data_IF_163012348475
#
_entry.id   IF_163012348475
#
_cell.length_a   1.000
_cell.length_b   1.000
_cell.length_c   1.000
_cell.angle_alpha   90.00
_cell.angle_beta   90.00
_cell.angle_gamma   90.00
#
_symmetry.space_group_name_H-M   'P 1'
#
loop_
_entity.id
_entity.type
_entity.pdbx_description
1 polymer ?
#
# COMPACT_ATOMS: atom_id res chain seq x y z
N UNK A 1 11.52 18.76 0.35
CA UNK A 1 11.22 17.97 -0.81
C UNK A 1 10.17 18.75 -1.71
N UNK A 2 10.73 19.18 -2.97
CA UNK A 2 10.00 19.47 -3.74
C UNK A 2 9.49 18.93 -4.77
N UNK A 3 10.11 17.76 -5.19
CA UNK A 3 9.64 16.12 -5.70
C UNK A 3 8.45 15.70 -5.59
N UNK A 4 7.26 15.49 -4.93
CA UNK A 4 7.02 15.21 -4.03
C UNK A 4 5.24 16.37 -4.52
N UNK A 5 5.46 17.61 -4.06
CA UNK A 5 4.59 18.53 -5.09
C UNK A 5 4.65 18.58 -6.91
N UNK A 6 5.66 17.96 -7.12
CA UNK A 6 6.11 17.92 -8.70
C UNK A 6 5.03 16.54 -8.78
N UNK A 7 4.90 15.49 -8.30
CA UNK A 7 4.42 14.30 -8.54
C UNK A 7 2.95 14.35 -8.59
N UNK A 8 2.74 15.69 -7.36
CA UNK A 8 0.95 15.35 -7.40
C UNK A 8 0.56 16.24 -8.41
N UNK A 9 1.20 17.66 -9.04
CA UNK A 9 0.91 18.41 -9.92
C UNK A 9 0.94 17.25 -11.13
N UNK A 10 1.35 16.32 -11.53
CA UNK A 10 1.65 15.80 -12.48
C UNK A 10 0.66 14.75 -12.76
N UNK A 11 0.48 14.04 -11.39
CA UNK A 11 -1.06 12.96 -11.46
C UNK A 11 -2.32 13.64 -11.52
N UNK A 12 -2.49 15.57 -11.59
CA UNK A 12 -3.41 15.92 -11.27
C UNK A 12 -4.04 16.22 -13.19
N UNK A 13 -2.43 16.36 -13.54
CA UNK A 13 -2.40 17.03 -15.07
C UNK A 13 -2.84 15.97 -16.10
N UNK A 14 -2.42 14.69 -15.45
CA UNK A 14 -3.20 13.55 -16.49
C UNK A 14 -4.21 13.00 -15.74
N UNK A 15 -4.81 13.38 -14.87
CA UNK A 15 -6.28 13.19 -14.69
C UNK A 15 -6.69 12.56 -13.09
N UNK A 16 -5.53 11.62 -12.64
CA UNK A 16 -5.45 11.59 -10.99
C UNK A 16 -6.96 12.23 -9.99
N UNK A 17 -7.94 11.94 -9.72
CA UNK A 17 -8.20 12.56 -8.86
C UNK A 17 -7.50 12.90 -7.52
N UNK A 18 -8.27 13.58 -6.46
CA UNK A 18 -7.71 14.12 -5.57
C UNK A 18 -7.91 13.00 -4.31
N UNK A 19 -8.89 12.10 -4.43
CA UNK A 19 -9.23 11.38 -3.94
C UNK A 19 -8.46 10.20 -3.90
N UNK A 20 -8.40 9.58 -5.00
CA UNK A 20 -7.09 8.70 -5.03
C UNK A 20 -5.52 9.31 -4.70
N UNK A 21 -5.24 10.36 -5.00
CA UNK A 21 -3.92 10.83 -4.87
C UNK A 21 -3.69 10.92 -3.35
N UNK A 22 -4.72 11.07 -2.08
CA UNK A 22 -4.79 10.81 -0.89
C UNK A 22 -4.53 9.73 -0.29
N UNK A 23 -5.72 8.72 -0.49
CA UNK A 23 -5.56 7.21 -1.07
C UNK A 23 -4.57 6.48 -0.94
N UNK A 24 -3.82 6.71 -2.33
CA UNK A 24 -2.10 6.34 -2.00
C UNK A 24 -1.08 7.03 -1.29
N UNK A 25 -1.37 8.28 -0.69
CA UNK A 25 -0.51 8.49 0.40
C UNK A 25 -0.95 8.28 1.87
N UNK A 26 -2.39 7.65 1.64
CA UNK A 26 -2.83 6.88 2.95
C UNK A 26 -2.17 5.65 3.36
N UNK A 27 -2.21 5.13 2.22
CA UNK A 27 -1.40 3.39 2.01
C UNK A 27 -0.32 3.94 2.19
N UNK A 28 1.09 4.40 2.60
CA UNK A 28 2.09 4.62 3.11
C UNK A 28 1.91 4.46 5.02
N UNK A 29 1.14 4.83 5.51
CA UNK A 29 0.74 4.63 6.77
C UNK A 29 0.89 3.57 7.45
N UNK A 30 0.58 2.45 7.09
CA UNK A 30 1.03 1.60 7.90
C UNK A 30 2.61 1.07 7.74
N UNK A 31 3.19 1.14 6.42
CA UNK A 31 4.33 0.56 6.55
C UNK A 31 5.45 1.83 6.89
N UNK A 32 5.03 3.01 6.54
CA UNK A 32 6.43 4.46 6.69
C UNK A 32 5.84 4.92 7.81
N UNK A 33 4.76 4.53 8.66
CA UNK A 33 3.94 5.66 9.84
C UNK A 33 3.46 6.66 9.63
N UNK A 34 2.72 6.78 10.37
CA UNK A 34 2.34 8.39 10.34
C UNK A 34 2.48 9.65 10.36
N UNK A 35 4.04 9.87 10.96
CA UNK A 35 5.27 11.34 10.91
C UNK A 35 5.42 12.17 9.41
N UNK A 36 5.66 10.48 9.01
CA UNK A 36 5.98 10.81 7.09
C UNK A 36 4.86 10.56 6.45
N UNK A 37 3.68 10.13 6.47
CA UNK A 37 2.47 10.41 5.88
C UNK A 37 1.32 11.64 6.23
N UNK A 38 1.87 11.90 7.44
CA UNK A 38 1.23 13.31 7.99
C UNK A 38 1.89 14.52 6.67
N UNK A 39 2.99 14.60 6.97
CA UNK A 39 4.10 15.61 6.27
C UNK A 39 4.20 15.13 4.93
N UNK A 40 3.47 14.09 4.05
CA UNK A 40 3.26 14.00 2.84
C UNK A 40 1.80 14.45 2.42
N UNK A 41 0.97 14.27 3.33
CA UNK A 41 -0.13 14.62 2.92
C UNK A 41 0.13 16.74 3.62
N UNK A 42 0.57 16.83 4.42
CA UNK A 42 0.53 18.38 4.03
C UNK A 42 1.09 19.16 3.00
N UNK A 43 2.31 18.31 2.11
CA UNK A 43 2.54 18.79 0.73
C UNK A 43 1.42 18.56 -0.23
N UNK A 44 0.66 17.53 -0.37
CA UNK A 44 -0.32 17.30 -1.18
C UNK A 44 -1.30 18.10 -0.79
N UNK A 45 -1.63 18.25 0.31
CA UNK A 45 -3.06 20.16 0.61
C UNK A 45 -2.19 20.97 -0.18
N UNK A 46 -0.61 21.32 0.08
CA UNK A 46 -0.33 22.77 -0.47
C UNK A 46 -0.92 22.59 -1.96
N UNK A 47 -0.53 21.29 -2.71
CA UNK A 47 -0.71 21.68 -4.39
C UNK A 47 -2.25 21.62 -4.35
N UNK A 48 -3.25 20.58 -3.26
CA UNK A 48 -4.37 20.64 -4.10
C UNK A 48 -5.56 22.63 -3.70
N UNK A 49 -4.58 23.14 -2.67
CA UNK A 49 -4.66 24.93 -2.45
C UNK A 49 -4.42 25.40 -3.88
N UNK A 50 -3.17 24.88 -4.21
CA UNK A 50 -2.78 26.36 -5.42
C UNK A 50 -3.64 25.50 -6.60
N UNK A 51 -3.66 24.40 -6.59
CA UNK A 51 -4.92 23.85 -8.18
C UNK A 51 -6.35 24.37 -7.70
N UNK A 52 -6.73 25.07 -6.68
CA UNK A 52 -7.85 25.34 -6.23
C UNK A 52 -9.01 24.16 -5.98
N UNK A 53 -8.68 22.91 -5.32
CA UNK A 53 -9.28 22.10 -4.78
C UNK A 53 -9.27 22.61 -3.61
N UNK A 54 -10.65 22.08 -2.89
CA UNK A 54 -10.70 22.17 -1.58
C UNK A 54 -10.09 20.92 -0.73
N UNK A 55 -10.05 21.69 0.24
CA UNK A 55 -9.46 20.01 1.45
C UNK A 55 -10.45 20.13 2.99
N UNK A 56 -10.70 19.34 3.43
CA UNK A 56 -10.09 17.74 2.93
C UNK A 56 -10.56 17.09 2.12
N UNK A 57 -10.44 16.79 1.14
CA UNK A 57 -10.85 16.20 0.52
C UNK A 57 -12.30 14.71 0.95
N UNK A 58 -13.53 14.58 0.05
CA UNK A 58 -14.26 13.53 0.81
C UNK A 58 -13.45 12.60 0.89
N UNK A 59 -14.24 11.81 2.22
CA UNK A 59 -13.42 10.96 3.10
C UNK A 59 -14.29 9.42 2.08
N UNK A 60 -13.33 8.30 2.52
CA UNK A 60 -13.07 7.46 1.94
C UNK A 60 -13.35 6.59 2.76
N UNK A 61 -13.43 6.35 4.34
CA UNK A 61 -13.58 5.55 5.51
C UNK A 61 -14.94 4.57 4.85
N UNK A 62 -14.90 3.13 5.42
CA UNK A 62 -15.85 2.54 5.21
C UNK A 62 -16.42 1.80 6.99
N UNK A 63 -15.51 1.86 7.26
CA UNK A 63 -15.40 0.68 9.18
C UNK A 63 -15.63 1.95 10.28
N UNK A 64 -15.91 1.52 11.25
CA UNK A 64 -16.36 1.94 12.08
C UNK A 64 -15.03 1.52 13.34
N UNK A 65 -15.11 2.12 14.51
CA UNK A 65 -13.86 1.31 15.56
C UNK A 65 -14.66 -0.10 16.23
N UNK A 66 -15.73 -0.22 15.98
CA UNK A 66 -16.67 -1.62 16.06
C UNK A 66 -16.16 -2.45 15.07
N UNK A 67 -16.20 -2.31 13.92
CA UNK A 67 -16.10 -2.77 12.75
C UNK A 67 -14.91 -3.40 12.08
N UNK A 68 -14.04 -2.16 12.20
CA UNK A 68 -12.32 -2.61 11.64
C UNK A 68 -11.74 -3.40 11.55
N UNK A 69 -11.61 -4.10 13.08
CA UNK A 69 -11.41 -5.47 12.70
C UNK A 69 -11.76 -6.63 12.19
N UNK A 70 -12.77 -7.43 12.23
CA UNK A 70 -13.91 -7.81 11.40
C UNK A 70 -13.80 -7.77 9.87
N UNK A 71 -13.99 -6.45 9.62
CA UNK A 71 -13.61 -5.82 8.27
C UNK A 71 -12.22 -5.79 7.57
N UNK A 72 -11.48 -5.52 8.32
CA UNK A 72 -10.10 -5.98 8.08
C UNK A 72 -9.77 -7.34 7.65
N UNK A 73 -10.13 -8.30 8.64
CA UNK A 73 -10.08 -9.39 8.53
C UNK A 73 -10.28 -10.19 7.28
N UNK A 74 -11.24 -9.79 6.96
CA UNK A 74 -12.08 -10.08 5.78
C UNK A 74 -11.34 -10.36 5.03
N UNK A 75 -10.77 -8.96 4.74
CA UNK A 75 -10.33 -8.21 3.53
C UNK A 75 -8.83 -8.70 2.88
N UNK A 76 -8.17 -9.17 4.99
CA UNK A 76 -6.81 -9.57 4.51
C UNK A 76 -6.84 -11.10 4.27
N UNK A 77 -7.71 -11.64 4.87
CA UNK A 77 -8.01 -13.20 4.52
C UNK A 77 -8.32 -12.99 2.87
N UNK A 78 -9.26 -12.23 2.33
CA UNK A 78 -9.18 -12.22 0.88
C UNK A 78 -7.93 -12.50 -0.38
N UNK A 79 -6.92 -11.55 0.57
CA UNK A 79 -5.56 -11.35 -0.22
C UNK A 79 -4.46 -12.95 0.21
N UNK A 80 -4.36 -12.86 1.58
CA UNK A 80 -3.55 -13.51 1.81
C UNK A 80 -3.61 -15.91 2.13
N UNK A 81 -5.36 -15.77 2.17
CA UNK A 81 -5.83 -16.78 2.39
C UNK A 81 -5.96 -16.96 4.02
N UNK A 82 -5.90 -18.42 3.94
CA UNK A 82 -6.18 -19.24 5.87
C UNK A 82 -4.41 -19.19 6.47
N UNK A 83 -3.41 -18.69 6.06
CA UNK A 83 -2.52 -18.26 6.76
C UNK A 83 -2.29 -17.09 7.68
N UNK A 84 -3.74 -16.33 7.35
CA UNK A 84 -3.88 -15.09 8.74
C UNK A 84 -4.37 -16.29 9.87
N UNK A 85 -5.70 -16.89 9.56
CA UNK A 85 -6.35 -17.80 10.83
C UNK A 85 -5.31 -18.28 11.33
N UNK A 86 -4.05 -19.34 10.51
CA UNK A 86 -2.67 -19.81 11.39
C UNK A 86 -2.08 -18.56 12.35
N UNK A 87 -1.75 -17.18 11.50
CA UNK A 87 -1.31 -16.13 12.16
C UNK A 87 -1.77 -15.92 13.56
N UNK A 88 -3.17 -15.78 13.43
CA UNK A 88 -3.74 -15.53 14.98
C UNK A 88 -3.70 -16.51 16.05
N UNK A 89 -4.29 -18.12 15.31
CA UNK A 89 -3.93 -18.82 16.54
C UNK A 89 -2.46 -19.02 16.83
N UNK A 90 -1.60 -18.78 16.11
CA UNK A 90 0.20 -19.54 16.66
C UNK A 90 0.43 -18.08 17.21
N UNK A 91 -0.13 -16.56 17.52
CA UNK A 91 0.06 -15.49 17.94
C UNK A 91 0.46 -15.78 19.54
N UNK A 92 1.62 -15.53 20.07
CA UNK A 92 1.72 -15.54 21.63
C UNK A 92 0.96 -14.77 22.40
N UNK A 93 -0.12 -14.46 23.51
CA UNK A 93 -0.64 -14.06 24.04
C UNK A 93 -0.56 -12.44 24.28
N UNK A 94 0.96 -11.95 24.81
CA UNK A 94 1.44 -10.81 24.56
C UNK A 94 1.96 -10.35 23.04
N UNK A 95 1.94 -10.63 22.16
CA UNK A 95 1.93 -10.51 20.63
C UNK A 95 0.53 -10.46 20.08
N UNK A 96 -0.69 -11.13 20.34
CA UNK A 96 -1.98 -11.26 19.76
C UNK A 96 -2.58 -9.45 19.14
N UNK A 97 -2.16 -8.50 19.86
CA UNK A 97 -2.37 -7.00 19.42
C UNK A 97 -1.45 -7.03 18.39
N UNK A 98 -0.70 -7.41 18.33
CA UNK A 98 -0.05 -6.70 16.88
C UNK A 98 -0.69 -7.23 15.91
N UNK A 99 -1.33 -8.83 15.85
CA UNK A 99 -2.14 -9.54 14.90
C UNK A 99 -3.33 -8.27 15.00
N UNK A 100 -4.09 -8.28 15.82
CA UNK A 100 -5.08 -7.27 15.57
C UNK A 100 -4.90 -6.16 15.18
N UNK A 101 -3.84 -4.96 15.73
CA UNK A 101 -3.64 -3.93 14.81
C UNK A 101 -3.46 -4.35 13.23
N UNK A 102 -2.65 -5.45 12.95
CA UNK A 102 -2.58 -5.55 11.66
C UNK A 102 -3.74 -5.76 10.77
N UNK A 103 -4.80 -6.75 11.72
CA UNK A 103 -6.20 -6.59 10.63
C UNK A 103 -6.71 -5.20 11.00
N UNK A 104 -7.13 -5.06 12.22
CA UNK A 104 -7.83 -3.67 12.11
C UNK A 104 -7.42 -2.22 11.78
N UNK A 105 -5.43 -1.99 11.72
CA UNK A 105 -5.51 -0.72 11.51
C UNK A 105 -5.15 -0.78 10.14
N UNK A 106 -4.12 -1.84 9.70
CA UNK A 106 -3.61 -2.49 8.10
C UNK A 106 -4.77 -2.70 7.53
N UNK A 107 -5.21 -3.60 7.69
CA UNK A 107 -6.58 -4.01 6.50
C UNK A 107 -7.67 -3.17 6.53
N UNK A 108 -8.00 -2.84 7.87
CA UNK A 108 -9.43 -2.39 8.21
C UNK A 108 -9.42 -0.86 8.16
N UNK A 109 -8.30 0.10 8.29
CA UNK A 109 -9.00 1.60 8.32
C UNK A 109 -8.12 1.94 7.09
N UNK A 110 -6.97 1.03 6.48
CA UNK A 110 -6.53 1.48 5.40
C UNK A 110 -7.07 0.80 3.96
N UNK A 111 -7.11 -0.39 3.79
CA UNK A 111 -7.44 -1.31 2.99
C UNK A 111 -8.92 -1.24 2.66
N UNK A 112 -9.79 -1.37 3.62
CA UNK A 112 -11.18 -0.98 2.94
C UNK A 112 -11.75 0.26 2.50
N UNK A 113 -10.85 0.98 2.49
CA UNK A 113 -11.49 2.95 2.07
C UNK A 113 -11.85 2.65 0.58
N UNK A 114 -12.25 3.16 0.59
CA UNK A 114 -12.98 3.45 -1.08
C UNK A 114 -11.77 4.68 -2.03
N UNK A 115 -12.13 5.06 -3.08
CA UNK A 115 -11.02 5.73 -3.65
C UNK A 115 -9.95 4.90 -4.96
N UNK A 116 -9.23 3.73 -4.08
CA UNK A 116 -8.49 2.74 -4.40
C UNK A 116 -9.23 1.48 -4.32
N UNK A 117 -8.67 0.27 -5.52
CA UNK A 117 -9.52 -1.18 -5.43
C UNK A 117 -8.19 -1.59 -4.92
N UNK A 118 -8.77 -2.62 -4.67
CA UNK A 118 -7.59 -3.70 -4.00
C UNK A 118 -6.36 -4.30 -4.79
N UNK A 119 -6.70 -4.00 -6.06
CA UNK A 119 -5.56 -4.49 -7.00
C UNK A 119 -4.31 -2.87 -6.79
N UNK A 120 -5.06 -1.72 -6.93
CA UNK A 120 -3.68 -0.82 -6.93
C UNK A 120 -3.49 -0.43 -5.45
N UNK A 121 -3.85 -1.28 -4.97
CA UNK A 121 -3.58 -0.93 -3.03
C UNK A 121 -2.57 -1.96 -2.79
N UNK A 122 -2.26 -3.04 -3.22
CA UNK A 122 -1.57 -4.25 -3.32
C UNK A 122 -0.34 -3.67 -4.32
N UNK A 123 -0.18 -3.07 -5.28
CA UNK A 123 0.42 -2.75 -6.07
C UNK A 123 1.51 -1.69 -5.43
N UNK A 124 0.42 -0.86 -4.94
CA UNK A 124 1.23 0.30 -4.18
C UNK A 124 1.89 0.37 -2.91
N UNK A 125 1.79 -1.22 -2.45
CA UNK A 125 2.31 -1.68 -1.25
C UNK A 125 3.45 -2.55 -1.70
N UNK A 126 3.91 -2.83 -2.65
CA UNK A 126 4.56 -3.74 -2.72
C UNK A 126 5.76 -2.25 -3.70
N UNK A 127 5.40 -1.52 -4.13
CA UNK A 127 6.57 -0.54 -4.53
C UNK A 127 7.05 0.25 -3.18
N UNK A 128 6.24 0.77 -2.30
CA UNK A 128 6.26 1.39 -0.66
C UNK A 128 7.44 0.74 -0.40
N UNK A 129 7.03 -0.89 -0.20
CA UNK A 129 8.07 -2.00 0.74
C UNK A 129 9.40 -2.29 -0.42
N UNK A 130 9.15 -2.28 -1.27
CA UNK A 130 10.58 -2.12 -2.35
C UNK A 130 11.40 -1.43 -2.22
N UNK A 131 10.62 -0.07 -1.91
CA UNK A 131 11.62 1.55 -1.63
C UNK A 131 11.84 1.78 -0.32
N UNK A 132 11.56 0.81 0.64
CA UNK A 132 12.17 0.91 1.71
C UNK A 132 13.19 0.26 2.23
N UNK A 133 13.67 -1.12 1.45
CA UNK A 133 14.59 -2.11 1.78
C UNK A 133 14.84 -2.58 2.64
N UNK A 134 15.01 -3.44 3.16
CA UNK A 134 14.91 -4.59 4.30
C UNK A 134 14.20 -5.14 4.81
N UNK A 135 12.89 -5.32 3.89
CA UNK A 135 11.62 -5.51 4.13
C UNK A 135 11.34 -6.98 2.60
N UNK A 136 12.49 -7.89 2.75
CA UNK A 136 12.23 -8.65 1.77
C UNK A 136 11.05 -9.55 1.77
N UNK A 137 10.94 -10.27 3.15
CA UNK A 137 9.73 -11.27 3.45
C UNK A 137 8.29 -10.49 2.77
N UNK A 138 8.52 -9.21 3.16
CA UNK A 138 6.92 -8.43 3.17
C UNK A 138 6.66 -8.20 1.55
N UNK A 139 7.99 -8.02 0.86
CA UNK A 139 7.77 -7.76 -0.76
C UNK A 139 7.34 -9.06 -1.28
N UNK A 140 8.10 -10.69 -0.85
CA UNK A 140 7.84 -11.37 -1.18
C UNK A 140 5.76 -12.41 -0.62
N UNK A 141 5.82 -12.00 -0.11
CA UNK A 141 4.47 -12.16 0.47
C UNK A 141 3.52 -11.31 -0.32
N UNK A 142 3.65 -9.35 -0.57
CA UNK A 142 3.12 -8.87 -1.32
C UNK A 142 3.50 -8.86 -2.85
N UNK A 143 3.75 -10.19 -2.92
CA UNK A 143 3.97 -10.19 -4.86
C UNK A 143 3.05 -11.71 -4.64
N UNK A 144 2.81 -12.68 -3.63
CA UNK A 144 1.65 -13.16 -3.74
C UNK A 144 0.22 -12.52 -3.41
N UNK A 145 0.22 -11.34 -2.82
CA UNK A 145 -1.18 -10.85 -2.09
C UNK A 145 -1.50 -10.05 -3.59
N UNK A 146 -0.92 -9.69 -4.39
CA UNK A 146 -0.54 -8.90 -5.62
C UNK A 146 -1.11 -9.82 -6.79
N UNK A 147 -0.70 -11.27 -6.77
CA UNK A 147 -1.54 -12.09 -7.83
C UNK A 147 -2.77 -12.94 -7.16
N UNK A 148 -2.95 -12.60 -5.98
CA UNK A 148 -4.64 -13.36 -5.75
C UNK A 148 -5.69 -11.98 -5.50
N UNK A 149 -5.10 -10.87 -6.01
CA UNK A 149 -6.20 -9.58 -6.05
C UNK A 149 -6.17 -9.43 -7.81
N UNK A 150 -5.64 -10.38 -8.40
CA UNK A 150 -5.46 -10.55 -10.04
C UNK A 150 -4.43 -9.55 -10.48
N UNK A 151 -3.80 -8.97 -9.88
CA UNK A 151 -2.54 -8.60 -11.00
C UNK A 151 -1.41 -9.55 -11.55
N UNK A 152 -0.90 -9.47 -12.29
CA UNK A 152 -0.05 -10.15 -13.20
C UNK A 152 1.75 -9.78 -12.82
N UNK A 153 2.32 -11.11 -13.38
CA UNK A 153 3.90 -10.58 -13.42
C UNK A 153 4.51 -9.42 -13.89
N UNK A 154 3.99 -9.09 -14.90
CA UNK A 154 4.41 -7.97 -16.47
C UNK A 154 3.92 -6.57 -15.28
N UNK A 155 2.66 -6.47 -14.62
CA UNK A 155 2.12 -5.52 -13.52
C UNK A 155 3.35 -5.11 -13.01
N UNK A 156 3.78 -6.20 -12.26
CA UNK A 156 4.69 -6.46 -11.03
C UNK A 156 5.92 -5.35 -11.70
N UNK A 157 6.50 -6.19 -12.64
CA UNK A 157 7.63 -5.77 -12.93
C UNK A 157 7.88 -4.49 -13.92
N UNK A 158 6.94 -3.84 -14.29
CA UNK A 158 6.59 -2.53 -14.72
C UNK A 158 6.73 -1.61 -13.30
N UNK A 159 5.87 -2.03 -12.45
CA UNK A 159 5.34 -0.90 -11.43
C UNK A 159 7.08 -0.95 -10.44
N UNK A 160 8.07 -1.96 -10.34
CA UNK A 160 8.91 -2.59 -9.58
C UNK A 160 10.54 -0.96 -10.93
N UNK A 161 10.04 -1.57 -12.01
CA UNK A 161 10.68 -0.44 -13.22
C UNK A 161 10.61 0.99 -12.66
N UNK A 162 9.16 1.13 -12.58
CA UNK A 162 8.96 3.14 -12.99
C UNK A 162 9.75 3.18 -11.33
N UNK A 163 9.40 2.74 -10.36
CA UNK A 163 10.54 2.88 -8.81
C UNK A 163 12.21 2.78 -9.29
N UNK A 164 12.48 2.38 -9.87
CA UNK A 164 14.16 2.31 -10.16
C UNK A 164 14.94 4.05 -9.97
N UNK A 165 14.37 4.52 -11.01
CA UNK A 165 14.57 6.13 -10.53
C UNK A 165 15.07 6.57 -9.11
N UNK A 166 14.06 5.70 -8.43
CA UNK A 166 14.04 7.10 -7.14
C UNK A 166 14.53 5.97 -5.99
N UNK A 167 14.50 4.51 -6.05
CA UNK A 167 14.91 3.66 -5.29
C UNK A 167 16.09 2.91 -6.00
N UNK A 168 16.69 3.14 -6.41
CA UNK A 168 17.67 2.37 -7.45
C UNK A 168 18.00 1.00 -7.58
N UNK A 169 19.19 0.66 -8.40
CA UNK A 169 19.79 -0.70 -8.63
C UNK A 169 19.38 -1.93 -6.83
N UNK A 170 20.11 -1.42 -6.41
CA UNK A 170 20.11 -2.52 -5.05
C UNK A 170 18.41 -2.91 -4.95
N UNK A 171 17.74 -1.87 -4.40
CA UNK A 171 16.50 -2.02 -3.67
C UNK A 171 15.51 -2.70 -5.42
N UNK A 172 15.86 -2.36 -6.70
CA UNK A 172 15.12 -2.71 -7.38
C UNK A 172 15.20 -4.41 -7.63
N UNK A 173 16.77 -4.24 -7.72
CA UNK A 173 16.84 -5.69 -7.89
C UNK A 173 16.49 -6.44 -6.81
N UNK A 174 16.29 -6.54 -5.63
CA UNK A 174 15.82 -7.13 -4.63
C UNK A 174 14.22 -7.14 -4.83
N UNK A 175 13.60 -6.45 -4.92
CA UNK A 175 12.15 -6.30 -5.57
C UNK A 175 12.34 -7.62 -6.56
N UNK A 176 12.44 -7.53 -7.68
CA UNK A 176 13.19 -8.22 -8.67
C UNK A 176 13.16 -9.48 -8.43
N UNK A 177 14.38 -10.17 -7.66
CA UNK A 177 14.41 -11.29 -7.03
C UNK A 177 13.05 -11.84 -6.27
N UNK A 178 12.34 -11.30 -5.93
CA UNK A 178 11.17 -11.87 -5.07
C UNK A 178 10.29 -11.75 -5.89
N UNK A 179 9.95 -11.04 -6.65
CA UNK A 179 8.77 -11.48 -8.19
C UNK A 179 9.25 -12.90 -8.99
N UNK A 180 11.02 -12.74 -9.13
CA UNK A 180 11.01 -14.60 -9.77
C UNK A 180 11.01 -15.43 -9.04
N UNK A 181 11.30 -15.19 -7.37
CA UNK A 181 11.34 -16.25 -6.90
C UNK A 181 9.56 -16.81 -6.40
N UNK A 182 8.80 -16.41 -6.65
CA UNK A 182 7.06 -16.21 -6.48
C UNK A 182 7.12 -16.73 -7.37
N UNK A 183 7.24 -15.76 -9.01
CA UNK A 183 6.37 -16.24 -10.09
C UNK A 183 7.82 -16.25 -11.09
N UNK A 184 8.18 -17.33 -11.22
CA UNK A 184 9.13 -17.95 -12.05
C UNK A 184 8.78 -17.36 -13.82
N UNK A 185 9.76 -17.27 -14.83
CA UNK A 185 9.41 -17.37 -16.05
C UNK A 185 9.43 -18.62 -16.38
N UNK A 186 7.94 -18.57 -17.02
CA UNK A 186 7.97 -20.08 -18.24
C UNK A 186 9.11 -20.38 -18.72
N UNK A 187 9.66 -21.50 -18.90
CA UNK A 187 10.69 -22.17 -19.60
C UNK A 187 10.73 -22.50 -20.76
#
# INVERSE_FOLDING_TARGET
>A
MEQLKAHVFAALNIGVSPVEINEAVYQCAPYLGFPKTLNAIQQVNEVFKAANISVPVGSQKQVTEETRFDEGLKVQKSIFGDVIDQMHQKATENQKHIQNYLSAFCFGDIYTRGGLDLKTRELLTLCILSALGGCESQVKSHVYGNLNVGNDKNTLLEAVTQCLPYMGFPRTLNGLSAINEVVPENK
#
